data_IF_238543313774
#
_entry.id   IF_238543313774
#
_cell.length_a   1.000
_cell.length_b   1.000
_cell.length_c   1.000
_cell.angle_alpha   90.00
_cell.angle_beta   90.00
_cell.angle_gamma   90.00
#
_symmetry.space_group_name_H-M   'P 1'
#
loop_
_entity.id
_entity.type
_entity.pdbx_description
1 polymer ?
#
# COMPACT_ATOMS: atom_id res chain seq x y z
N UNK A 1 76.63 82.37 -36.71
CA UNK A 1 75.76 83.83 -36.10
C UNK A 1 74.66 82.78 -35.56
N UNK A 2 75.13 82.61 -34.10
CA UNK A 2 74.46 82.87 -33.15
C UNK A 2 72.85 82.35 -32.66
N UNK A 3 73.19 81.63 -31.90
CA UNK A 3 72.76 82.06 -30.09
C UNK A 3 73.12 80.61 -29.07
N UNK A 4 73.40 80.46 -28.32
CA UNK A 4 73.36 79.96 -27.45
C UNK A 4 72.26 79.77 -26.72
N UNK A 5 71.29 79.12 -25.47
CA UNK A 5 70.28 79.41 -24.76
C UNK A 5 70.36 78.32 -23.74
N UNK A 6 70.56 79.05 -22.50
CA UNK A 6 70.77 78.04 -21.59
C UNK A 6 69.95 76.80 -20.47
N UNK A 7 70.75 76.10 -19.64
CA UNK A 7 70.31 74.65 -18.85
C UNK A 7 69.20 75.59 -18.17
N UNK A 8 68.03 74.87 -17.40
CA UNK A 8 67.44 74.91 -16.41
C UNK A 8 67.67 73.45 -15.62
N UNK A 9 67.44 74.10 -14.51
CA UNK A 9 67.51 72.96 -13.56
C UNK A 9 66.61 72.05 -12.90
N UNK A 10 66.29 70.49 -13.03
CA UNK A 10 65.28 69.62 -12.59
C UNK A 10 64.74 69.76 -11.63
N UNK A 11 63.56 70.05 -10.91
CA UNK A 11 63.10 70.07 -9.92
C UNK A 11 62.96 68.76 -9.46
N UNK A 12 63.32 68.27 -8.47
CA UNK A 12 62.99 66.52 -8.11
C UNK A 12 61.82 66.82 -7.15
N UNK A 13 60.78 66.74 -7.97
CA UNK A 13 59.23 66.49 -6.93
C UNK A 13 59.11 65.58 -6.16
N UNK A 14 59.02 65.35 -4.85
CA UNK A 14 59.15 63.68 -4.43
C UNK A 14 57.20 63.83 -3.77
N UNK A 15 56.89 63.06 -4.48
CA UNK A 15 55.25 62.67 -4.45
C UNK A 15 55.03 62.15 -2.96
N UNK A 16 54.92 62.94 -2.25
CA UNK A 16 53.96 61.54 -1.02
C UNK A 16 52.66 61.97 -1.33
N UNK A 17 52.69 60.38 -1.14
CA UNK A 17 51.93 59.39 -1.23
C UNK A 17 50.88 59.83 0.59
N UNK A 18 49.45 59.83 1.00
CA UNK A 18 48.99 60.20 2.21
C UNK A 18 48.77 58.97 2.31
N UNK A 19 49.41 58.23 3.79
CA UNK A 19 49.40 57.19 3.95
C UNK A 19 47.63 57.09 4.85
N UNK A 20 47.05 57.91 4.55
CA UNK A 20 45.30 57.85 5.06
C UNK A 20 44.65 57.17 3.69
N UNK A 21 44.95 56.66 2.45
CA UNK A 21 44.42 56.10 1.07
C UNK A 21 44.48 55.10 1.52
N UNK A 22 45.70 54.17 1.76
CA UNK A 22 46.26 52.83 2.39
C UNK A 22 45.47 52.45 3.55
N UNK A 23 45.39 52.67 4.47
CA UNK A 23 44.42 52.13 5.89
C UNK A 23 42.85 52.28 5.21
N UNK A 24 42.64 53.49 4.23
CA UNK A 24 41.07 52.87 4.01
C UNK A 24 40.58 51.59 2.71
N UNK A 25 41.44 51.74 2.03
CA UNK A 25 41.59 50.39 0.95
C UNK A 25 41.86 48.98 2.23
N UNK A 26 43.00 49.17 3.05
CA UNK A 26 43.10 48.31 3.82
C UNK A 26 41.56 47.72 4.25
N UNK A 27 40.75 48.64 4.74
CA UNK A 27 39.61 48.30 5.60
C UNK A 27 38.38 47.75 4.90
N UNK A 28 38.32 48.16 3.73
CA UNK A 28 37.54 48.15 2.39
C UNK A 28 37.36 46.91 2.07
N UNK A 29 38.65 45.91 1.93
CA UNK A 29 39.25 44.89 1.50
C UNK A 29 38.58 43.61 2.71
N UNK A 30 38.96 43.96 4.13
CA UNK A 30 38.27 43.39 5.66
C UNK A 30 36.98 43.21 5.45
N UNK A 31 36.54 44.22 5.18
CA UNK A 31 35.07 44.08 5.51
C UNK A 31 34.40 43.44 3.93
N UNK A 32 34.95 43.22 2.66
CA UNK A 32 34.51 42.12 1.37
C UNK A 32 34.53 41.08 2.19
N UNK A 33 35.80 40.05 2.88
CA UNK A 33 36.30 39.69 2.84
C UNK A 33 34.95 38.98 4.26
N UNK A 34 34.76 39.80 5.24
CA UNK A 34 33.68 39.15 6.28
C UNK A 34 31.96 39.08 5.73
N UNK A 35 32.13 39.51 4.68
CA UNK A 35 30.48 39.55 4.05
C UNK A 35 30.39 38.22 3.19
N UNK A 36 31.82 37.89 2.83
CA UNK A 36 31.97 36.35 1.89
C UNK A 36 31.36 35.05 3.21
N UNK A 37 31.61 35.55 4.39
CA UNK A 37 31.79 34.30 5.45
C UNK A 37 30.41 33.88 5.78
N UNK A 38 29.43 34.70 5.59
CA UNK A 38 28.15 34.52 5.58
C UNK A 38 27.23 33.45 4.89
N UNK A 39 27.48 32.98 3.95
CA UNK A 39 27.17 32.25 3.01
C UNK A 39 27.34 30.83 4.36
N UNK A 40 26.32 30.77 5.29
CA UNK A 40 25.65 29.92 5.42
C UNK A 40 25.40 29.29 4.58
N UNK A 41 25.66 27.87 4.23
CA UNK A 41 25.00 27.11 3.23
C UNK A 41 23.29 26.70 4.14
N UNK A 42 22.32 27.16 4.12
CA UNK A 42 21.40 26.98 4.40
C UNK A 42 21.31 25.14 3.68
N UNK A 43 21.74 24.51 4.36
CA UNK A 43 21.30 22.82 3.40
C UNK A 43 19.93 22.76 3.37
N UNK A 44 19.60 23.23 2.12
CA UNK A 44 18.09 22.75 1.35
C UNK A 44 18.45 21.31 1.75
N UNK A 45 17.97 20.99 2.64
CA UNK A 45 17.24 19.42 2.72
C UNK A 45 16.65 19.25 1.38
N UNK A 46 16.79 18.98 0.37
CA UNK A 46 16.42 18.88 -0.85
C UNK A 46 15.95 17.32 -0.42
N UNK A 47 14.73 16.99 0.36
CA UNK A 47 14.28 15.87 0.00
C UNK A 47 14.39 14.97 -1.17
N UNK A 48 15.72 14.27 -0.44
CA UNK A 48 15.76 13.35 -1.75
C UNK A 48 15.02 12.30 -2.04
N UNK A 49 14.50 12.61 -3.13
CA UNK A 49 13.55 11.85 -4.45
C UNK A 49 14.41 10.92 -5.53
N UNK A 50 13.68 9.97 -5.51
CA UNK A 50 13.90 9.10 -6.47
C UNK A 50 12.40 8.75 -7.31
N UNK A 51 12.71 8.16 -8.90
CA UNK A 51 11.74 8.08 -9.99
C UNK A 51 11.27 6.81 -9.49
N UNK A 52 9.77 6.37 -9.02
CA UNK A 52 8.93 5.34 -8.91
C UNK A 52 7.69 5.11 -10.33
N UNK A 53 8.24 3.85 -10.65
CA UNK A 53 6.98 3.45 -11.39
C UNK A 53 6.08 2.80 -10.87
N UNK A 54 4.86 2.90 -10.74
CA UNK A 54 3.78 2.23 -10.36
C UNK A 54 3.26 1.32 -11.16
N UNK A 55 2.08 0.54 -10.82
CA UNK A 55 1.27 -0.26 -10.62
C UNK A 55 0.46 0.12 -12.50
N UNK A 56 0.19 1.39 -13.21
CA UNK A 56 -0.39 1.50 -13.81
C UNK A 56 0.73 2.52 -14.46
N UNK A 57 1.62 2.45 -14.47
CA UNK A 57 3.09 2.41 -15.38
C UNK A 57 3.63 3.96 -15.32
N UNK A 58 2.73 4.56 -14.03
CA UNK A 58 3.23 6.34 -13.87
C UNK A 58 4.43 6.14 -13.18
N UNK A 59 5.20 6.91 -13.71
CA UNK A 59 6.49 7.75 -13.35
C UNK A 59 6.24 8.54 -11.90
N UNK A 60 6.15 8.55 -10.73
CA UNK A 60 6.19 9.55 -9.42
C UNK A 60 7.73 9.80 -8.78
N UNK A 61 8.09 10.91 -8.55
CA UNK A 61 9.25 11.07 -7.78
C UNK A 61 8.52 11.24 -6.20
N UNK A 62 9.17 10.11 -5.73
CA UNK A 62 8.61 9.71 -4.15
C UNK A 62 10.16 10.19 -3.20
N UNK A 63 9.40 10.59 -1.46
CA UNK A 63 11.05 10.70 -1.10
C UNK A 63 11.72 9.32 -0.81
N UNK A 64 12.73 9.51 -0.60
CA UNK A 64 13.70 7.86 -0.29
C UNK A 64 13.31 7.69 0.87
N UNK A 65 12.68 8.28 1.97
CA UNK A 65 12.05 8.34 3.35
C UNK A 65 10.98 9.20 3.58
N UNK A 66 10.23 8.68 3.23
CA UNK A 66 8.54 9.52 3.59
C UNK A 66 8.44 9.36 4.67
N UNK A 67 7.88 10.46 5.68
CA UNK A 67 7.88 10.50 6.91
C UNK A 67 6.17 10.35 7.39
N UNK A 68 5.68 11.29 5.85
CA UNK A 68 3.96 11.41 6.31
C UNK A 68 2.87 11.07 5.14
N UNK A 69 2.52 9.65 5.09
CA UNK A 69 2.23 8.56 4.98
C UNK A 69 0.51 8.71 4.50
N UNK A 70 -0.07 8.87 3.47
CA UNK A 70 -1.73 9.02 3.63
C UNK A 70 -1.77 7.47 2.91
N UNK A 71 -3.35 6.84 3.44
CA UNK A 71 -3.03 5.54 3.01
C UNK A 71 -4.47 5.31 2.39
N UNK A 72 -4.88 5.04 1.04
CA UNK A 72 -6.27 5.29 0.63
C UNK A 72 -6.80 3.98 0.62
N UNK A 73 -6.46 2.63 1.01
CA UNK A 73 -6.67 1.27 0.84
C UNK A 73 -6.11 0.82 1.96
N UNK A 74 -7.08 0.09 2.74
CA UNK A 74 -7.23 -0.80 3.24
C UNK A 74 -5.98 -1.90 3.46
N UNK A 75 -6.08 -2.54 2.72
CA UNK A 75 -4.50 -3.76 2.28
C UNK A 75 -3.33 -2.95 2.38
N UNK A 76 -2.99 -1.85 1.36
CA UNK A 76 -2.06 -1.02 2.30
C UNK A 76 -1.88 -0.49 3.55
N UNK A 77 -2.98 -0.26 4.15
CA UNK A 77 -2.53 0.51 5.99
C UNK A 77 -2.60 -1.36 6.49
N UNK A 78 -2.78 -2.03 6.15
CA UNK A 78 -2.54 -3.59 6.92
C UNK A 78 -1.38 -3.42 6.96
N UNK A 79 -0.58 -3.68 5.38
CA UNK A 79 0.77 -3.69 5.14
C UNK A 79 1.66 -2.76 5.82
N UNK A 80 1.25 -1.61 6.12
CA UNK A 80 1.94 -0.57 6.61
C UNK A 80 2.31 -1.15 8.48
N UNK A 81 1.07 -1.59 9.12
CA UNK A 81 1.22 -1.68 10.40
C UNK A 81 2.16 -3.27 10.55
N UNK A 82 1.81 -4.15 9.45
CA UNK A 82 2.62 -5.06 9.64
C UNK A 82 4.13 -4.98 9.77
N UNK A 83 4.61 -4.19 9.07
CA UNK A 83 5.94 -3.91 8.74
C UNK A 83 6.68 -2.51 9.48
N UNK A 84 5.68 -2.32 10.55
CA UNK A 84 5.55 -1.53 11.64
C UNK A 84 6.22 -0.51 11.19
N UNK A 85 5.48 0.35 10.52
CA UNK A 85 5.97 1.67 9.90
C UNK A 85 4.41 2.41 10.02
N UNK A 86 3.98 2.43 11.30
CA UNK A 86 2.24 2.57 11.61
C UNK A 86 2.81 4.10 11.70
N UNK A 87 3.64 4.39 12.75
CA UNK A 87 4.34 6.06 12.95
C UNK A 87 4.19 7.19 11.66
N UNK A 88 4.29 6.49 10.48
CA UNK A 88 4.53 7.46 9.14
C UNK A 88 2.62 7.66 9.04
N UNK A 89 2.10 6.97 9.37
CA UNK A 89 0.41 6.82 8.76
C UNK A 89 -0.12 8.54 9.50
N UNK A 90 -0.35 9.13 8.67
CA UNK A 90 -0.93 10.59 8.77
C UNK A 90 -2.59 10.70 8.81
N UNK A 91 -3.19 9.72 8.05
CA UNK A 91 -4.30 9.56 7.16
C UNK A 91 -5.28 8.00 6.44
N UNK A 92 -5.66 7.83 6.63
CA UNK A 92 -6.39 6.59 6.33
C UNK A 92 -8.24 6.74 5.75
N UNK A 93 -8.51 6.02 5.04
CA UNK A 93 -9.58 5.56 4.39
C UNK A 93 -10.68 5.40 5.65
N UNK A 94 -12.11 5.45 5.89
CA UNK A 94 -12.99 4.94 6.71
C UNK A 94 -12.86 3.19 6.52
N UNK A 95 -12.59 2.84 5.83
CA UNK A 95 -12.67 1.20 5.53
C UNK A 95 -11.38 0.47 5.85
N UNK A 96 -10.21 1.31 6.42
CA UNK A 96 -9.10 1.11 6.91
C UNK A 96 -9.60 0.72 8.48
N UNK A 97 -10.24 -0.11 8.62
CA UNK A 97 -10.73 -0.52 10.61
C UNK A 97 -9.75 -1.59 11.23
N UNK A 98 -8.73 -2.25 10.26
CA UNK A 98 -7.58 -3.16 10.74
C UNK A 98 -6.69 -2.78 10.68
N UNK A 99 -5.53 -2.96 11.33
CA UNK A 99 -5.81 -3.29 12.90
C UNK A 99 -6.64 -2.09 13.45
N UNK A 100 -7.19 -2.50 14.65
CA UNK A 100 -8.03 -1.84 15.61
C UNK A 100 -7.58 -0.51 15.74
N UNK A 101 -6.58 -0.37 15.99
CA UNK A 101 -5.27 0.96 16.30
C UNK A 101 -5.31 1.95 15.04
N UNK A 102 -5.65 1.13 13.67
CA UNK A 102 -5.22 2.24 12.72
C UNK A 102 -6.91 3.25 12.91
N UNK A 103 -7.91 3.11 13.18
CA UNK A 103 -8.85 3.61 13.40
C UNK A 103 -8.71 5.25 14.62
N UNK A 104 -7.58 5.16 14.89
CA UNK A 104 -6.96 6.31 15.44
C UNK A 104 -6.54 7.48 14.93
N UNK A 105 -6.01 6.99 13.50
CA UNK A 105 -5.89 7.60 12.44
C UNK A 105 -6.63 8.83 12.01
N UNK A 106 -6.81 9.79 11.44
CA UNK A 106 -7.18 10.81 10.91
C UNK A 106 -8.45 9.98 10.11
N UNK A 107 -9.53 10.13 9.55
CA UNK A 107 -10.22 9.74 8.05
C UNK A 107 -10.29 10.70 6.99
N UNK A 108 -9.88 10.41 5.61
CA UNK A 108 -9.56 11.37 4.77
C UNK A 108 -10.95 11.14 3.94
N UNK A 109 -12.32 10.26 4.16
CA UNK A 109 -13.42 10.10 4.15
C UNK A 109 -13.66 8.48 3.27
N UNK A 110 -14.55 8.16 2.58
CA UNK A 110 -14.50 6.62 1.55
C UNK A 110 -13.58 6.42 0.41
N UNK A 111 -13.46 5.27 0.09
CA UNK A 111 -12.17 4.81 -0.93
C UNK A 111 -13.02 5.64 -2.10
N UNK A 112 -14.47 5.88 -2.51
CA UNK A 112 -14.98 6.13 -3.56
C UNK A 112 -14.78 7.74 -4.01
N UNK A 113 -15.01 8.47 -2.61
CA UNK A 113 -15.23 9.86 -1.97
C UNK A 113 -14.33 10.57 -1.57
N UNK A 114 -12.94 10.35 -1.57
CA UNK A 114 -12.06 10.69 -1.12
C UNK A 114 -12.25 12.09 -0.59
N UNK A 115 -11.56 12.88 0.46
CA UNK A 115 -11.90 14.35 0.47
C UNK A 115 -10.34 14.21 0.34
N UNK A 116 -9.89 15.38 -0.98
CA UNK A 116 -8.60 15.79 -1.53
C UNK A 116 -8.13 16.81 -0.65
N UNK A 117 -9.16 17.72 -0.14
CA UNK A 117 -8.80 19.00 0.55
C UNK A 117 -8.11 18.34 1.68
N UNK A 118 -8.68 17.39 2.75
CA UNK A 118 -7.79 16.96 3.87
C UNK A 118 -7.12 16.13 3.48
N UNK A 119 -7.10 15.37 2.63
CA UNK A 119 -5.35 14.98 2.56
C UNK A 119 -4.26 15.98 2.17
N UNK A 120 -5.00 17.18 1.34
CA UNK A 120 -3.44 18.12 1.12
C UNK A 120 -3.38 18.86 2.56
N UNK A 121 -4.41 19.30 3.46
CA UNK A 121 -4.22 19.99 4.43
C UNK A 121 -3.38 19.11 5.55
N UNK A 122 -3.42 18.07 5.16
CA UNK A 122 -2.45 16.51 6.22
C UNK A 122 -1.03 16.46 5.72
N UNK A 123 -0.46 17.37 4.71
CA UNK A 123 0.35 17.69 4.24
C UNK A 123 1.67 16.33 4.09
N UNK A 124 0.60 15.18 3.27
CA UNK A 124 1.83 14.38 2.96
C UNK A 124 2.53 14.70 2.21
N UNK A 125 3.67 13.54 2.22
CA UNK A 125 4.85 13.73 1.30
C UNK A 125 4.64 12.59 0.36
N UNK A 126 4.07 11.59 0.78
CA UNK A 126 3.59 10.77 0.03
C UNK A 126 1.77 9.73 0.55
N UNK A 127 1.41 9.79 -0.56
CA UNK A 127 -0.04 8.84 -0.82
C UNK A 127 0.08 7.46 -0.93
N UNK A 128 -0.12 6.59 -0.96
CA UNK A 128 -0.16 5.40 -1.23
C UNK A 128 -1.51 4.56 -1.29
N UNK A 129 -1.85 4.34 -2.46
CA UNK A 129 -3.47 4.11 -2.82
C UNK A 129 -3.53 2.57 -3.16
N UNK A 130 -4.68 2.03 -3.62
CA UNK A 130 -4.70 0.50 -4.23
C UNK A 130 -5.43 0.47 -5.57
N UNK A 131 -6.13 -0.01 -5.94
CA UNK A 131 -7.06 -0.11 -7.10
C UNK A 131 -7.84 0.42 -7.72
N UNK A 132 -8.77 1.10 -6.35
CA UNK A 132 -10.05 1.85 -5.88
C UNK A 132 -9.87 3.54 -6.19
N UNK A 133 -8.73 3.81 -6.36
CA UNK A 133 -8.47 4.98 -6.13
C UNK A 133 -9.35 5.86 -7.35
N UNK A 134 -10.08 6.65 -6.99
CA UNK A 134 -10.76 7.56 -8.54
C UNK A 134 -10.03 8.13 -9.29
N UNK A 135 -9.84 8.53 -10.63
CA UNK A 135 -9.01 8.94 -11.36
C UNK A 135 -8.65 10.52 -11.20
N UNK A 136 -10.08 11.36 -10.97
CA UNK A 136 -10.28 12.48 -10.59
C UNK A 136 -9.33 12.71 -8.98
N UNK A 137 -9.60 11.72 -8.11
CA UNK A 137 -8.90 12.48 -6.86
C UNK A 137 -7.41 12.09 -7.42
N UNK A 138 -6.89 11.34 -8.15
CA UNK A 138 -5.81 11.12 -8.26
C UNK A 138 -4.53 12.13 -8.92
N UNK A 139 -5.33 12.93 -10.29
CA UNK A 139 -4.86 13.93 -10.82
C UNK A 139 -5.07 15.24 -10.07
N UNK A 140 -6.30 15.44 -8.82
CA UNK A 140 -6.31 16.49 -8.16
C UNK A 140 -4.89 16.54 -7.23
N UNK A 141 -4.67 15.19 -6.73
CA UNK A 141 -3.65 15.06 -5.96
C UNK A 141 -2.12 15.57 -6.51
N UNK A 142 -1.96 14.96 -7.93
CA UNK A 142 -0.75 15.44 -8.71
C UNK A 142 -0.64 16.93 -8.65
N UNK A 143 -1.67 17.73 -9.54
CA UNK A 143 -1.85 18.81 -9.73
C UNK A 143 -1.81 19.60 -8.43
N UNK A 144 -2.11 19.16 -6.99
CA UNK A 144 -1.61 20.00 -5.79
C UNK A 144 -0.38 19.65 -5.62
N UNK A 145 0.68 18.96 -6.26
CA UNK A 145 1.82 18.22 -5.69
C UNK A 145 2.37 17.37 -5.31
N UNK A 146 1.13 16.40 -4.90
CA UNK A 146 1.09 15.41 -3.75
C UNK A 146 1.68 14.17 -4.44
N UNK A 147 2.88 13.43 -4.20
CA UNK A 147 3.10 12.28 -4.73
C UNK A 147 1.82 11.50 -4.46
N UNK A 148 1.61 10.87 -5.50
CA UNK A 148 0.84 8.96 -5.30
C UNK A 148 0.98 8.42 -6.07
N UNK A 149 1.17 6.96 -5.40
CA UNK A 149 1.68 5.96 -5.97
C UNK A 149 0.54 4.73 -5.98
N UNK A 150 0.19 3.76 -7.28
CA UNK A 150 -0.32 3.05 -6.91
C UNK A 150 -0.33 1.48 -6.58
N UNK A 151 -0.61 0.91 -5.67
CA UNK A 151 -0.27 -0.63 -5.26
C UNK A 151 -1.43 -1.59 -5.81
N UNK A 152 -1.50 -2.07 -6.76
CA UNK A 152 -2.83 -2.92 -6.99
C UNK A 152 -2.50 -4.11 -6.81
N UNK A 153 -3.87 -4.80 -6.43
CA UNK A 153 -3.78 -6.13 -6.01
C UNK A 153 -3.96 -7.25 -7.52
N UNK A 154 -3.23 -7.71 -7.27
CA UNK A 154 -2.98 -9.29 -8.06
C UNK A 154 -4.05 -10.18 -8.24
N UNK A 155 -4.39 -11.03 -9.30
CA UNK A 155 -5.35 -11.90 -9.37
C UNK A 155 -5.23 -13.25 -8.63
N UNK A 156 -3.67 -13.32 -8.36
CA UNK A 156 -3.15 -14.87 -7.50
C UNK A 156 -2.58 -13.86 -6.20
N UNK A 157 -2.63 -15.25 -5.92
CA UNK A 157 -2.13 -14.97 -4.38
C UNK A 157 -0.65 -14.51 -3.49
N UNK A 158 0.06 -15.47 -4.86
CA UNK A 158 2.25 -14.31 -4.77
C UNK A 158 1.89 -13.04 -4.44
N UNK A 159 0.53 -12.37 -5.45
CA UNK A 159 0.44 -10.95 -5.44
C UNK A 159 0.94 -10.04 -4.14
N UNK A 160 0.57 -11.15 -3.21
CA UNK A 160 0.49 -10.34 -2.07
C UNK A 160 1.47 -10.22 -1.85
N UNK A 161 3.15 -11.02 -1.91
CA UNK A 161 4.29 -11.02 -1.39
C UNK A 161 4.90 -9.82 -2.39
N UNK A 162 4.80 -9.34 -4.02
CA UNK A 162 5.08 -8.16 -4.68
C UNK A 162 4.84 -7.04 -3.76
N UNK A 163 3.26 -7.35 -3.28
CA UNK A 163 2.77 -5.91 -2.81
C UNK A 163 3.06 -5.35 -1.12
N UNK A 164 3.34 -6.91 -0.65
CA UNK A 164 4.39 -6.13 0.46
C UNK A 164 5.70 -5.43 0.58
N UNK A 165 6.43 -6.26 -0.47
CA UNK A 165 7.70 -6.09 -1.18
C UNK A 165 7.60 -4.58 -1.94
N UNK A 166 7.05 -4.02 -2.51
CA UNK A 166 6.57 -2.64 -2.65
C UNK A 166 6.49 -1.82 -1.91
N UNK A 167 5.65 -1.75 -1.44
CA UNK A 167 5.22 -1.19 0.43
C UNK A 167 5.95 -1.11 1.51
N UNK A 168 6.76 -2.44 1.48
CA UNK A 168 8.42 -2.21 1.85
C UNK A 168 9.20 -1.03 1.55
N UNK A 169 9.27 -0.97 0.60
CA UNK A 169 10.20 -0.19 -0.04
C UNK A 169 9.78 1.18 -0.02
N UNK A 170 8.69 1.38 -0.38
CA UNK A 170 8.28 2.95 -0.35
C UNK A 170 8.10 3.68 0.90
N UNK A 171 7.80 2.80 2.31
CA UNK A 171 7.99 3.14 3.79
C UNK A 171 9.19 3.21 4.14
N UNK A 172 10.38 2.75 3.50
CA UNK A 172 11.48 2.52 4.46
C UNK A 172 12.13 1.44 4.83
N UNK A 173 10.96 0.12 4.89
CA UNK A 173 10.76 -1.35 5.74
C UNK A 173 11.10 -2.41 4.85
N UNK A 174 12.16 -2.20 4.05
CA UNK A 174 12.82 -3.48 2.66
C UNK A 174 12.76 -5.02 3.61
N UNK A 175 13.63 -4.62 4.74
CA UNK A 175 13.87 -5.71 5.69
C UNK A 175 12.49 -6.33 5.98
N UNK A 176 11.99 -5.52 7.01
CA UNK A 176 10.98 -6.09 7.62
C UNK A 176 9.66 -6.78 6.43
N UNK A 177 9.83 -6.04 5.00
CA UNK A 177 8.92 -6.68 4.15
C UNK A 177 9.70 -8.16 3.90
N UNK A 178 10.95 -8.40 3.36
CA UNK A 178 11.88 -9.62 3.00
C UNK A 178 10.93 -10.80 4.25
N UNK A 179 11.69 -10.33 5.03
CA UNK A 179 11.36 -11.05 6.63
C UNK A 179 9.74 -11.47 6.74
N UNK A 180 8.75 -10.50 6.51
CA UNK A 180 7.56 -11.61 6.33
C UNK A 180 6.96 -11.49 5.53
N UNK A 181 7.73 -11.36 4.25
CA UNK A 181 7.15 -12.46 2.78
C UNK A 181 7.98 -13.41 3.06
N UNK A 182 9.53 -13.75 3.97
CA UNK A 182 10.49 -15.15 3.87
C UNK A 182 9.59 -16.04 4.80
N UNK A 183 8.85 -15.55 5.69
CA UNK A 183 7.79 -15.77 7.28
C UNK A 183 6.68 -16.84 6.34
N UNK A 184 5.90 -16.10 5.76
CA UNK A 184 4.92 -16.24 5.15
C UNK A 184 4.69 -17.17 4.07
N UNK A 185 5.68 -17.20 3.47
CA UNK A 185 6.80 -18.35 2.44
C UNK A 185 6.85 -19.17 3.28
N UNK A 186 7.44 -19.73 4.63
CA UNK A 186 8.04 -20.60 5.29
C UNK A 186 6.25 -21.57 5.84
N UNK A 187 5.70 -20.64 6.23
CA UNK A 187 4.43 -21.41 7.05
C UNK A 187 3.07 -21.64 6.13
N UNK A 188 2.96 -21.05 5.14
CA UNK A 188 2.32 -21.74 3.98
C UNK A 188 2.61 -23.24 3.36
N UNK A 189 4.29 -23.39 2.84
CA UNK A 189 4.64 -24.77 2.68
C UNK A 189 4.45 -25.45 3.31
N UNK A 190 4.74 -25.50 4.75
CA UNK A 190 4.69 -26.18 5.97
C UNK A 190 3.24 -26.56 5.49
N UNK A 191 2.01 -25.96 5.70
CA UNK A 191 0.88 -25.74 5.61
C UNK A 191 0.56 -26.73 4.69
N UNK A 192 0.89 -26.70 3.75
CA UNK A 192 0.38 -27.54 2.38
C UNK A 192 0.87 -29.01 2.09
N UNK A 193 2.31 -29.28 2.90
CA UNK A 193 2.76 -29.89 3.08
C UNK A 193 2.05 -31.44 4.04
N UNK A 194 1.68 -30.72 4.77
CA UNK A 194 0.49 -31.46 6.26
C UNK A 194 -0.67 -31.38 5.08
N UNK A 195 -0.85 -30.94 4.80
CA UNK A 195 -2.32 -31.15 3.49
C UNK A 195 -2.33 -31.84 2.30
N UNK A 196 -1.06 -32.34 2.01
CA UNK A 196 -0.36 -33.39 0.80
C UNK A 196 -0.56 -34.29 1.70
N UNK A 197 0.09 -34.75 2.52
CA UNK A 197 0.23 -35.93 3.18
C UNK A 197 -1.31 -36.31 3.89
N UNK A 198 -2.60 -35.56 4.14
CA UNK A 198 -3.52 -36.09 4.48
C UNK A 198 -4.31 -37.14 3.26
N UNK A 199 -5.52 -37.17 3.11
CA UNK A 199 -6.86 -37.37 2.25
C UNK A 199 -7.06 -36.63 1.35
N UNK A 200 -7.04 -37.35 -0.11
CA UNK A 200 -6.82 -37.08 -1.09
C UNK A 200 -8.16 -35.89 -1.31
N UNK A 201 -9.06 -36.54 -0.58
CA UNK A 201 -10.86 -35.87 -1.01
C UNK A 201 -11.00 -34.37 -0.28
N UNK A 202 -10.82 -33.82 -1.38
CA UNK A 202 -10.76 -32.22 -0.87
C UNK A 202 -12.57 -31.72 -0.82
N UNK A 203 -13.09 -31.54 0.41
CA UNK A 203 -14.37 -30.67 0.38
C UNK A 203 -14.75 -29.46 -0.60
N UNK A 204 -15.62 -29.85 -1.37
CA UNK A 204 -16.20 -28.37 -1.91
C UNK A 204 -16.43 -27.16 -1.20
N UNK A 205 -16.60 -26.19 -1.78
CA UNK A 205 -16.55 -24.70 -1.15
C UNK A 205 -16.96 -23.49 -1.79
N UNK A 206 -18.24 -23.14 -1.35
CA UNK A 206 -18.30 -21.71 -2.05
C UNK A 206 -18.23 -20.73 -1.04
N UNK A 207 -17.42 -19.65 -1.88
CA UNK A 207 -17.25 -18.06 -1.06
C UNK A 207 -18.57 -17.20 -1.59
N UNK A 208 -19.03 -16.63 -0.58
CA UNK A 208 -20.52 -15.66 -0.53
C UNK A 208 -19.59 -14.41 -0.93
N UNK A 209 -19.43 -13.65 -1.83
CA UNK A 209 -19.25 -11.85 -2.05
C UNK A 209 -20.57 -11.41 -1.57
N UNK A 210 -21.60 -11.89 -2.73
CA UNK A 210 -22.71 -11.50 -2.14
C UNK A 210 -24.00 -12.21 -3.13
N UNK A 211 -25.44 -12.16 -2.27
CA UNK A 211 -26.28 -12.79 -2.13
C UNK A 211 -27.49 -12.15 -2.24
N UNK A 212 -28.81 -13.18 -2.91
CA UNK A 212 -30.30 -11.98 -2.64
C UNK A 212 -30.40 -11.54 -4.40
N UNK A 213 -31.31 -10.37 -3.83
CA UNK A 213 -32.37 -10.28 -4.92
C UNK A 213 -31.28 -9.40 -5.91
N UNK A 214 -30.38 -8.88 -5.90
CA UNK A 214 -29.22 -8.55 -6.41
C UNK A 214 -28.39 -9.57 -7.65
N UNK A 215 -28.54 -10.46 -6.88
CA UNK A 215 -28.02 -11.77 -7.60
C UNK A 215 -26.96 -12.81 -6.85
N UNK A 216 -25.86 -13.58 -7.05
CA UNK A 216 -25.05 -14.24 -6.45
C UNK A 216 -23.82 -13.76 -6.84
N UNK A 217 -22.73 -13.89 -6.28
CA UNK A 217 -21.68 -13.21 -6.30
C UNK A 217 -20.70 -14.13 -5.43
N UNK A 218 -19.70 -14.69 -6.10
CA UNK A 218 -18.75 -15.68 -6.03
C UNK A 218 -17.20 -15.40 -6.38
N UNK A 219 -16.15 -15.84 -6.12
CA UNK A 219 -15.00 -15.75 -6.62
C UNK A 219 -14.67 -16.66 -7.84
N UNK A 220 -14.55 -16.67 -8.84
CA UNK A 220 -13.97 -17.19 -9.60
C UNK A 220 -12.63 -17.95 -9.93
N UNK A 221 -12.46 -19.05 -10.70
CA UNK A 221 -10.66 -19.44 -10.80
C UNK A 221 -10.06 -18.50 -11.05
N UNK A 222 -9.83 -17.65 -11.28
CA UNK A 222 -9.13 -16.61 -11.67
C UNK A 222 -8.64 -15.87 -10.66
N UNK A 223 -9.54 -15.82 -9.26
CA UNK A 223 -8.69 -15.18 -8.43
C UNK A 223 -7.94 -15.44 -7.45
N UNK A 224 -7.46 -14.42 -6.10
CA UNK A 224 -6.36 -15.00 -5.46
C UNK A 224 -7.06 -15.69 -4.46
N UNK A 225 -8.49 -15.71 -4.22
CA UNK A 225 -9.35 -15.95 -3.22
C UNK A 225 -9.98 -17.77 -3.63
N UNK A 226 -9.54 -18.14 -4.70
CA UNK A 226 -9.63 -19.06 -5.19
C UNK A 226 -8.58 -20.01 -4.94
N UNK A 227 -7.01 -19.01 -4.96
CA UNK A 227 -5.83 -19.53 -4.54
C UNK A 227 -5.95 -20.22 -2.99
N UNK A 228 -6.81 -19.11 -2.49
CA UNK A 228 -6.20 -19.33 -1.05
C UNK A 228 -7.61 -20.26 -0.11
N UNK A 229 -8.93 -20.73 -0.98
CA UNK A 229 -9.37 -22.01 -1.09
C UNK A 229 -8.79 -23.06 -1.41
N UNK A 230 -8.24 -23.47 -2.13
CA UNK A 230 -7.55 -24.60 -2.82
C UNK A 230 -5.98 -24.80 -1.38
N UNK A 231 -5.26 -23.62 -0.99
CA UNK A 231 -4.08 -23.53 -0.50
C UNK A 231 -4.73 -24.15 1.07
N UNK A 232 -5.93 -23.92 1.54
CA UNK A 232 -6.79 -24.16 2.74
C UNK A 232 -7.21 -25.96 2.63
N UNK A 233 -7.08 -26.94 1.27
CA UNK A 233 -7.47 -27.91 1.34
C UNK A 233 -8.70 -27.96 0.91
N UNK A 234 -9.14 -26.62 0.42
CA UNK A 234 -10.33 -27.08 -0.20
C UNK A 234 -11.12 -26.97 -1.72
N UNK A 235 -11.78 -27.03 -2.28
CA UNK A 235 -11.96 -26.98 -3.98
C UNK A 235 -13.04 -26.12 -4.17
N UNK A 236 -12.68 -25.17 -5.13
CA UNK A 236 -13.91 -23.88 -5.00
C UNK A 236 -14.53 -24.56 -6.38
N UNK A 237 -16.34 -24.38 -6.31
CA UNK A 237 -17.09 -24.88 -6.78
C UNK A 237 -17.31 -23.88 -8.14
N UNK A 238 -17.32 -23.01 -7.92
CA UNK A 238 -16.61 -21.49 -8.93
C UNK A 238 -15.26 -21.42 -10.04
N UNK A 239 -14.19 -22.95 -9.39
CA UNK A 239 -13.28 -22.70 -10.19
C UNK A 239 -13.08 -22.70 -11.42
N UNK A 240 -13.96 -23.33 -12.28
CA UNK A 240 -14.44 -22.76 -13.86
C UNK A 240 -14.85 -21.93 -14.40
N UNK A 241 -15.25 -20.60 -13.58
CA UNK A 241 -15.52 -19.10 -14.07
C UNK A 241 -14.32 -18.60 -14.10
N UNK A 242 -14.74 -17.37 -15.13
CA UNK A 242 -14.06 -15.90 -15.06
C UNK A 242 -14.92 -15.11 -14.38
N UNK A 243 -14.59 -14.14 -13.30
CA UNK A 243 -15.44 -13.01 -12.71
C UNK A 243 -15.77 -13.55 -11.46
N UNK A 244 -16.98 -12.94 -11.18
CA UNK A 244 -17.74 -12.84 -9.81
C UNK A 244 -18.88 -13.83 -9.83
N UNK A 245 -19.93 -13.33 -10.96
CA UNK A 245 -20.87 -14.29 -10.80
C UNK A 245 -22.03 -15.48 -10.97
N UNK A 246 -22.43 -15.66 -10.17
CA UNK A 246 -22.75 -17.30 -10.25
C UNK A 246 -24.11 -17.69 -9.78
N UNK A 247 -24.47 -18.77 -10.87
CA UNK A 247 -26.21 -18.46 -10.55
C UNK A 247 -26.63 -19.25 -9.72
N UNK A 248 -27.65 -19.23 -9.25
CA UNK A 248 -28.43 -19.52 -7.98
C UNK A 248 -29.02 -21.19 -8.17
N UNK A 249 -29.53 -21.54 -9.41
CA UNK A 249 -29.56 -22.73 -10.08
C UNK A 249 -28.15 -23.55 -9.76
N UNK A 250 -27.14 -23.24 -10.31
CA UNK A 250 -25.59 -24.11 -10.01
C UNK A 250 -25.16 -23.95 -8.96
N UNK A 251 -25.45 -23.42 -7.96
CA UNK A 251 -25.36 -23.26 -6.29
C UNK A 251 -26.05 -24.32 -5.66
N UNK A 252 -27.15 -24.48 -5.84
CA UNK A 252 -28.19 -25.39 -5.40
C UNK A 252 -27.97 -26.84 -6.14
N UNK A 253 -27.71 -26.69 -7.21
CA UNK A 253 -27.16 -28.00 -7.65
C UNK A 253 -25.67 -28.63 -7.63
N UNK A 254 -24.90 -27.90 -7.29
CA UNK A 254 -23.65 -27.87 -6.51
C UNK A 254 -23.72 -28.60 -5.59
N UNK A 255 -24.66 -28.11 -4.40
CA UNK A 255 -24.63 -28.24 -2.58
C UNK A 255 -23.34 -28.14 -2.53
N UNK A 256 -22.62 -27.28 -2.00
CA UNK A 256 -21.06 -27.58 -1.87
C UNK A 256 -21.05 -28.15 -0.28
N UNK A 257 -20.11 -28.93 0.05
CA UNK A 257 -19.98 -29.19 1.45
C UNK A 257 -19.52 -28.31 2.70
N UNK A 258 -19.05 -26.68 1.99
CA UNK A 258 -19.02 -25.72 3.08
C UNK A 258 -19.21 -24.21 2.58
N UNK A 259 -19.72 -23.34 3.35
CA UNK A 259 -20.19 -22.41 2.94
C UNK A 259 -19.28 -21.42 3.73
N UNK A 260 -18.59 -20.57 2.98
CA UNK A 260 -17.44 -19.22 3.68
C UNK A 260 -18.20 -17.94 3.55
N UNK A 261 -18.38 -16.81 4.26
CA UNK A 261 -18.75 -16.08 4.14
C UNK A 261 -18.91 -15.05 5.27
N UNK A 262 -18.77 -13.54 4.80
CA UNK A 262 -18.79 -12.79 5.90
C UNK A 262 -19.28 -13.24 7.07
N UNK A 263 -19.17 -12.90 8.36
CA UNK A 263 -19.26 -13.35 10.08
C UNK A 263 -20.96 -12.62 9.71
N UNK A 264 -20.86 -11.00 9.60
CA UNK A 264 -22.11 -10.32 9.91
C UNK A 264 -23.41 -10.60 8.84
N UNK A 265 -23.12 -11.70 7.49
CA UNK A 265 -23.73 -12.19 7.17
C UNK A 265 -24.29 -13.11 6.60
N UNK A 266 -23.60 -13.91 7.28
CA UNK A 266 -23.87 -15.38 7.62
C UNK A 266 -25.25 -15.87 8.23
N UNK A 267 -25.65 -14.91 9.12
CA UNK A 267 -26.86 -15.35 10.11
C UNK A 267 -28.02 -15.03 8.65
N UNK A 268 -28.13 -14.15 8.00
CA UNK A 268 -29.03 -13.45 7.10
C UNK A 268 -28.90 -14.41 5.96
N UNK A 269 -28.09 -15.00 5.36
CA UNK A 269 -27.30 -16.24 4.64
C UNK A 269 -28.60 -17.12 4.99
N UNK A 270 -28.08 -18.08 6.24
CA UNK A 270 -28.52 -18.92 6.37
C UNK A 270 -30.13 -19.05 6.84
N UNK A 271 -30.82 -17.98 6.63
CA UNK A 271 -32.26 -18.46 7.18
C UNK A 271 -32.80 -17.44 5.72
N UNK A 272 -32.32 -17.15 4.58
CA UNK A 272 -33.26 -16.69 3.27
C UNK A 272 -33.47 -18.39 2.26
N UNK A 273 -33.98 -18.34 2.03
CA UNK A 273 -34.72 -19.05 0.43
C UNK A 273 -34.34 -18.64 -0.37
N UNK A 274 -33.75 -19.27 -0.93
CA UNK A 274 -33.41 -21.07 -1.05
C UNK A 274 -32.56 -21.35 -0.17
N UNK A 275 -31.05 -20.69 0.05
CA UNK A 275 -30.06 -20.66 0.25
C UNK A 275 -29.91 -21.69 1.84
N UNK A 276 -30.87 -21.76 2.92
CA UNK A 276 -31.20 -22.40 4.24
C UNK A 276 -31.65 -23.89 3.77
N UNK A 277 -31.65 -24.28 1.97
CA UNK A 277 -31.80 -25.69 1.81
C UNK A 277 -30.30 -26.54 1.35
N UNK A 278 -29.46 -25.95 1.42
CA UNK A 278 -28.16 -26.10 1.27
C UNK A 278 -27.69 -27.33 2.78
N UNK A 279 -26.87 -27.92 1.82
CA UNK A 279 -26.96 -28.82 2.85
C UNK A 279 -25.88 -28.41 4.11
N UNK A 280 -24.82 -27.66 3.56
CA UNK A 280 -23.64 -27.14 4.35
C UNK A 280 -24.45 -25.89 5.48
N UNK A 281 -26.09 -25.60 5.12
CA UNK A 281 -26.56 -24.32 5.90
C UNK A 281 -27.20 -25.66 7.02
N UNK A 282 -27.69 -26.46 6.51
CA UNK A 282 -29.01 -27.27 7.39
C UNK A 282 -27.82 -28.08 8.31
N UNK A 283 -26.47 -28.33 8.02
CA UNK A 283 -25.22 -28.81 8.88
C UNK A 283 -24.10 -28.13 9.72
N UNK A 284 -24.40 -26.68 9.64
CA UNK A 284 -23.41 -25.86 10.68
C UNK A 284 -22.31 -26.04 9.51
N UNK A 285 -22.24 -26.25 8.36
CA UNK A 285 -20.86 -26.03 7.88
C UNK A 285 -20.79 -24.98 6.85
N UNK A 286 -21.64 -23.94 7.86
CA UNK A 286 -21.11 -22.57 7.27
C UNK A 286 -20.04 -21.51 8.10
N UNK A 287 -18.40 -21.09 7.48
CA UNK A 287 -17.95 -20.58 7.64
C UNK A 287 -17.96 -18.66 7.76
N UNK A 288 -18.24 -18.53 9.17
CA UNK A 288 -18.12 -16.73 8.98
C UNK A 288 -17.23 -16.37 9.48
N UNK A 289 -16.24 -15.55 8.30
CA UNK A 289 -15.12 -15.11 8.44
C UNK A 289 -14.94 -13.53 8.86
N UNK A 290 -14.34 -12.70 9.41
CA UNK A 290 -14.36 -11.40 9.59
C UNK A 290 -13.63 -10.68 8.22
N UNK A 291 -14.55 -9.34 7.99
CA UNK A 291 -14.61 -8.67 6.71
C UNK A 291 -12.80 -8.47 6.47
N UNK A 292 -12.65 -8.28 5.22
CA UNK A 292 -11.15 -8.32 4.53
C UNK A 292 -10.09 -9.29 5.48
N UNK A 293 -10.92 -10.71 5.75
CA UNK A 293 -9.68 -11.57 6.17
C UNK A 293 -9.37 -12.34 4.97
N UNK A 294 -10.31 -12.73 3.71
CA UNK A 294 -10.19 -13.58 2.64
C UNK A 294 -10.49 -12.77 1.55
N UNK A 295 -10.97 -11.10 1.31
CA UNK A 295 -11.65 -10.51 0.23
C UNK A 295 -10.17 -9.61 -0.12
N UNK A 296 -9.54 -9.38 1.07
CA UNK A 296 -8.69 -8.23 0.63
C UNK A 296 -7.40 -8.71 0.68
N UNK A 297 -5.95 -8.61 0.06
CA UNK A 297 -4.53 -9.37 -0.26
C UNK A 297 -3.92 -8.83 0.89
N UNK A 298 -3.74 -9.28 2.11
CA UNK A 298 -3.31 -8.80 3.06
C UNK A 298 -2.50 -9.91 3.96
N UNK A 299 -1.58 -9.34 4.99
CA UNK A 299 -0.75 -10.68 5.46
C UNK A 299 -1.55 -11.63 6.57
N UNK A 300 -2.49 -10.79 6.84
CA UNK A 300 -3.59 -12.06 7.58
C UNK A 300 -4.29 -12.95 6.84
N UNK A 301 -3.94 -13.10 5.55
CA UNK A 301 -4.17 -14.22 4.71
C UNK A 301 -4.10 -15.58 5.08
N UNK A 302 -2.77 -15.69 5.74
CA UNK A 302 -2.02 -16.89 5.75
C UNK A 302 -2.95 -17.23 7.38
N UNK A 303 -3.58 -16.32 8.12
CA UNK A 303 -4.51 -16.83 9.19
C UNK A 303 -5.51 -17.50 8.90
N UNK A 304 -6.05 -17.05 7.92
CA UNK A 304 -7.52 -17.46 7.29
C UNK A 304 -6.88 -18.69 6.25
N UNK A 305 -6.10 -19.14 6.09
CA UNK A 305 -5.71 -20.66 5.13
C UNK A 305 -5.66 -21.53 6.26
N UNK A 306 -4.95 -21.30 7.85
CA UNK A 306 -4.90 -21.91 8.78
C UNK A 306 -6.42 -22.54 9.35
N UNK A 307 -6.94 -21.35 9.58
CA UNK A 307 -8.50 -21.70 10.17
C UNK A 307 -9.04 -22.35 9.12
N UNK A 308 -9.11 -22.01 7.89
CA UNK A 308 -9.75 -22.97 6.79
C UNK A 308 -9.07 -24.38 6.96
N UNK A 309 -7.67 -24.36 6.90
CA UNK A 309 -7.49 -26.07 6.77
C UNK A 309 -7.95 -27.13 7.82
N UNK A 310 -8.02 -25.82 9.15
CA UNK A 310 -8.47 -26.46 10.51
C UNK A 310 -10.13 -27.49 10.21
N UNK A 311 -10.85 -26.20 9.42
CA UNK A 311 -11.98 -26.73 9.54
C UNK A 311 -12.85 -27.58 8.24
N UNK A 312 -12.37 -27.27 7.02
CA UNK A 312 -12.61 -27.80 5.84
C UNK A 312 -12.01 -29.56 6.02
N UNK A 313 -13.32 -30.30 6.42
CA UNK A 313 -12.48 -31.89 6.79
C UNK A 313 -13.16 -32.21 5.59
N UNK A 314 -12.47 -33.23 4.84
CA UNK A 314 -13.31 -34.05 4.34
C UNK A 314 -15.12 -34.65 4.47
N UNK A 315 -15.47 -34.50 3.58
CA UNK A 315 -17.15 -35.14 4.00
C UNK A 315 -17.27 -36.52 3.45
N UNK A 316 -17.58 -37.40 4.45
CA UNK A 316 -18.33 -39.07 4.22
C UNK A 316 -19.12 -38.98 3.19
N UNK A 317 -19.48 -40.45 2.60
CA UNK A 317 -20.62 -40.30 1.57
C UNK A 317 -21.94 -40.44 2.91
N UNK A 318 -22.05 -40.36 4.12
CA UNK A 318 -22.89 -40.72 5.07
C UNK A 318 -23.14 -39.44 5.23
N UNK A 319 -22.63 -38.14 5.19
CA UNK A 319 -22.58 -36.74 6.09
C UNK A 319 -23.45 -35.96 4.59
N UNK A 320 -23.95 -36.61 3.22
CA UNK A 320 -24.34 -36.28 2.33
C UNK A 320 -25.94 -36.75 1.86
#
# INVERSE_FOLDING_TARGET
MTTLKPHLPMKKSILRFPLAGAVLSLLVAAAMLTLSACNTSASSNQEQTIAYTDDYQHTVQVPVNPTRIVSTSPAVTEIIYALKAENLLIGRTDYCIYPPEAQSVPSIGGISNLNVEKIVSLNPDLVISGSMIPQKSSLQLEQMGVPIVCVIEKHRFDGLYENISKIGKLVGRTHEADSLVGLMKSQLQSLTQQLADGDTCRPSVYYVVGFGPSGNFTAGGNSFINDLINMAGGRNIAADITGWSYSLEALMQANPDYIIIRREDSATFCRTNPYNRLDAVKQGRVIGLESGTIDLQVPRNLQAIRLLSQRLKPTTHQDR
#
